data_IF_954199300424
#
_entry.id   IF_954199300424
#
_cell.length_a   1.000
_cell.length_b   1.000
_cell.length_c   1.000
_cell.angle_alpha   90.00
_cell.angle_beta   90.00
_cell.angle_gamma   90.00
#
_symmetry.space_group_name_H-M   'P 1'
#
loop_
_entity.id
_entity.type
_entity.pdbx_description
1 polymer ?
#
# COMPACT_ATOMS: atom_id res chain seq x y z
N UNK A 1 -25.78 8.07 40.01
CA UNK A 1 -24.59 8.12 40.65
C UNK A 1 -23.55 8.57 39.61
N UNK A 2 -22.46 9.25 39.98
CA UNK A 2 -22.27 10.34 39.16
C UNK A 2 -21.54 10.87 37.80
N UNK A 3 -22.07 11.16 37.13
CA UNK A 3 -21.33 12.54 35.51
C UNK A 3 -20.27 13.17 36.09
N UNK A 4 -19.34 12.29 35.34
CA UNK A 4 -17.76 13.65 34.82
C UNK A 4 -17.53 13.82 33.45
N UNK A 5 -17.80 14.78 32.97
CA UNK A 5 -17.29 16.20 32.77
C UNK A 5 -15.92 16.07 31.84
N UNK A 6 -16.34 16.36 30.69
CA UNK A 6 -14.87 16.60 29.78
C UNK A 6 -14.16 18.18 29.98
N UNK A 7 -12.77 18.36 30.29
CA UNK A 7 -12.08 18.92 30.39
C UNK A 7 -11.18 19.75 29.48
N UNK A 8 -11.31 19.91 28.51
CA UNK A 8 -10.51 20.95 27.39
C UNK A 8 -9.34 22.12 28.50
N UNK A 9 -8.31 21.70 28.43
CA UNK A 9 -7.62 22.85 28.98
C UNK A 9 -6.21 23.48 27.92
N UNK A 10 -6.41 24.64 26.85
CA UNK A 10 -5.43 25.12 26.25
C UNK A 10 -4.73 26.00 26.89
N UNK A 11 -3.31 26.65 26.99
CA UNK A 11 -2.27 27.73 26.89
C UNK A 11 -2.08 27.78 28.01
N UNK A 12 0.11 27.12 28.29
CA UNK A 12 0.61 29.11 27.80
C UNK A 12 1.84 28.58 27.93
N UNK A 13 2.46 29.83 27.78
CA UNK A 13 3.91 29.83 27.20
C UNK A 13 4.92 30.46 28.53
N UNK A 14 5.69 30.06 28.59
CA UNK A 14 7.15 30.76 29.25
C UNK A 14 7.65 30.57 30.73
N UNK A 15 8.97 29.99 31.25
CA UNK A 15 10.13 30.69 30.91
C UNK A 15 10.78 30.05 30.71
N UNK A 16 11.90 30.21 29.95
CA UNK A 16 13.41 29.79 30.16
C UNK A 16 13.94 29.87 30.89
N UNK A 17 14.79 29.49 32.38
CA UNK A 17 16.20 29.66 32.98
C UNK A 17 16.71 27.92 32.71
N UNK A 18 18.02 28.44 32.34
CA UNK A 18 19.17 27.17 32.63
C UNK A 18 19.68 26.56 33.32
N UNK A 19 20.35 25.56 33.38
CA UNK A 19 20.87 24.53 34.38
C UNK A 19 22.09 23.58 33.19
N UNK A 20 23.48 23.85 32.89
CA UNK A 20 24.45 22.94 32.72
C UNK A 20 24.19 21.91 33.33
N UNK A 21 24.37 21.18 32.74
CA UNK A 21 24.83 19.32 32.89
C UNK A 21 25.20 18.68 32.37
N UNK A 22 26.78 18.87 32.58
CA UNK A 22 27.70 17.86 31.94
C UNK A 22 27.78 16.21 32.09
N UNK A 23 27.18 15.91 31.66
CA UNK A 23 27.26 13.83 31.03
C UNK A 23 28.08 13.50 30.07
N UNK A 24 29.41 13.44 30.07
CA UNK A 24 29.84 12.42 29.04
C UNK A 24 29.85 10.85 29.12
N UNK A 25 29.37 10.56 27.84
CA UNK A 25 29.25 8.87 27.42
C UNK A 25 30.35 8.81 26.80
N UNK A 26 31.07 8.24 26.94
CA UNK A 26 32.58 7.77 26.30
C UNK A 26 32.11 7.33 24.79
N UNK A 27 32.55 8.19 24.10
CA UNK A 27 32.67 8.20 22.70
C UNK A 27 33.58 7.65 22.30
N UNK A 28 34.12 6.73 21.69
CA UNK A 28 35.02 6.18 20.80
C UNK A 28 35.69 6.86 19.75
N UNK A 29 36.47 7.74 19.80
CA UNK A 29 37.00 8.75 18.98
C UNK A 29 37.27 8.59 17.80
N UNK A 30 37.30 8.67 16.95
CA UNK A 30 38.71 9.08 15.87
C UNK A 30 38.82 9.91 15.35
N UNK A 31 40.46 10.52 15.48
CA UNK A 31 40.62 12.01 14.93
C UNK A 31 41.00 12.07 13.72
N UNK A 32 40.63 13.16 13.46
CA UNK A 32 40.49 13.51 11.64
C UNK A 32 41.66 14.30 11.59
N UNK A 33 42.92 14.08 11.01
CA UNK A 33 44.30 14.75 10.88
C UNK A 33 43.95 15.58 9.95
N UNK A 34 43.87 16.83 9.89
CA UNK A 34 44.41 17.69 8.69
C UNK A 34 45.93 17.72 8.30
N UNK A 35 45.63 17.39 6.68
CA UNK A 35 46.72 18.19 6.08
C UNK A 35 46.14 18.61 4.72
N UNK A 36 47.06 19.72 4.64
CA UNK A 36 47.27 20.95 3.64
C UNK A 36 47.86 20.73 2.96
N UNK A 37 47.26 20.77 1.34
CA UNK A 37 47.80 21.50 -0.08
C UNK A 37 49.44 21.46 -0.23
N UNK A 38 49.59 21.51 -1.63
CA UNK A 38 49.02 22.45 -2.59
C UNK A 38 48.94 22.13 -4.00
N UNK A 39 48.59 22.88 -5.23
CA UNK A 39 47.78 23.21 -6.16
C UNK A 39 48.78 23.26 -7.48
N UNK A 40 48.80 23.00 -8.55
CA UNK A 40 49.25 23.67 -10.26
C UNK A 40 49.55 22.35 -11.29
N UNK A 41 48.75 22.84 -12.01
CA UNK A 41 47.84 23.36 -13.03
C UNK A 41 47.14 22.60 -14.64
N UNK A 42 46.00 23.34 -14.64
CA UNK A 42 45.29 22.63 -15.79
C UNK A 42 45.84 22.29 -17.21
N UNK A 43 45.15 21.36 -18.41
CA UNK A 43 45.49 21.28 -19.30
C UNK A 43 43.97 20.14 -19.86
N UNK A 44 44.08 20.00 -20.82
CA UNK A 44 42.64 20.03 -21.68
C UNK A 44 41.92 19.04 -21.70
N UNK A 45 40.35 18.85 -21.96
CA UNK A 45 39.27 17.79 -21.54
C UNK A 45 39.26 17.49 -23.09
N UNK A 46 39.49 16.21 -22.87
CA UNK A 46 39.29 15.36 -24.26
C UNK A 46 38.31 14.46 -23.61
N UNK A 47 37.05 14.73 -23.79
CA UNK A 47 35.55 13.67 -23.72
C UNK A 47 35.74 12.09 -24.82
N UNK A 48 36.38 11.01 -23.82
CA UNK A 48 36.10 10.04 -24.68
C UNK A 48 35.26 9.33 -23.70
N UNK A 49 33.65 9.04 -24.01
CA UNK A 49 32.93 8.01 -23.03
C UNK A 49 33.51 7.13 -22.34
N UNK A 50 33.97 7.33 -21.08
CA UNK A 50 34.56 5.83 -20.17
C UNK A 50 33.29 5.41 -19.91
N UNK A 51 33.48 3.92 -20.90
CA UNK A 51 32.56 3.13 -20.69
C UNK A 51 32.73 2.62 -18.19
N UNK A 52 31.89 2.80 -17.77
CA UNK A 52 32.16 3.26 -16.46
C UNK A 52 32.36 1.21 -16.02
N UNK A 53 33.52 0.92 -15.57
CA UNK A 53 34.06 -0.52 -14.87
C UNK A 53 33.38 -0.37 -13.54
N UNK A 54 32.55 -1.06 -13.33
CA UNK A 54 32.10 -1.15 -11.61
C UNK A 54 33.74 -1.56 -11.39
N UNK A 55 34.05 -1.31 -10.34
CA UNK A 55 35.27 -1.73 -9.68
C UNK A 55 35.30 -2.93 -8.95
N UNK A 56 35.96 -4.11 -8.95
CA UNK A 56 35.98 -5.36 -8.29
C UNK A 56 35.86 -5.05 -6.66
N UNK A 57 34.45 -5.96 -6.30
CA UNK A 57 34.92 -5.73 -4.74
C UNK A 57 36.65 -5.86 -4.20
N UNK A 58 36.82 -5.23 -2.70
CA UNK A 58 37.84 -5.68 -2.50
C UNK A 58 37.73 -6.91 -1.54
N UNK A 59 38.84 -7.79 -1.57
CA UNK A 59 39.05 -8.76 -0.96
C UNK A 59 38.87 -8.74 0.33
N UNK A 60 38.77 -7.57 1.59
CA UNK A 60 38.36 -7.49 3.06
C UNK A 60 36.78 -7.35 2.85
N UNK A 61 36.33 -6.73 1.60
CA UNK A 61 34.43 -6.75 1.77
C UNK A 61 34.23 -8.15 1.54
N UNK A 62 34.76 -8.84 0.86
CA UNK A 62 34.21 -10.30 0.01
C UNK A 62 34.62 -11.46 1.87
N UNK A 63 35.26 -11.03 2.63
CA UNK A 63 35.61 -11.73 3.75
C UNK A 63 34.66 -10.77 4.78
N UNK A 64 34.52 -9.73 4.97
CA UNK A 64 33.29 -9.13 5.73
C UNK A 64 32.14 -9.53 5.21
N UNK A 65 31.65 -9.60 4.05
CA UNK A 65 30.31 -10.27 3.70
C UNK A 65 29.99 -11.69 3.98
N UNK A 66 30.95 -12.82 3.88
CA UNK A 66 30.98 -13.84 4.45
C UNK A 66 30.78 -14.19 6.27
N UNK A 67 31.59 -13.19 6.60
CA UNK A 67 31.45 -12.81 7.88
C UNK A 67 30.38 -12.69 8.85
N UNK A 68 29.47 -11.89 7.80
CA UNK A 68 28.25 -11.18 8.32
C UNK A 68 27.52 -12.48 8.15
N UNK A 69 27.48 -13.10 7.25
CA UNK A 69 26.52 -13.79 6.88
C UNK A 69 26.39 -15.00 7.73
N UNK A 70 27.55 -15.41 8.26
CA UNK A 70 27.51 -16.22 9.60
C UNK A 70 27.11 -15.74 11.13
N UNK A 71 27.42 -14.35 11.13
CA UNK A 71 26.85 -13.81 12.27
C UNK A 71 25.33 -13.62 12.52
N UNK A 72 24.86 -13.40 11.28
CA UNK A 72 22.99 -13.44 11.12
C UNK A 72 22.73 -14.72 11.06
N UNK A 73 23.08 -15.50 10.40
CA UNK A 73 23.18 -17.48 10.53
C UNK A 73 23.02 -17.41 11.89
N UNK A 74 23.60 -17.20 12.85
CA UNK A 74 23.91 -17.35 13.82
C UNK A 74 22.56 -16.30 14.81
N UNK A 75 22.40 -15.62 14.68
CA UNK A 75 21.64 -14.71 15.96
C UNK A 75 20.21 -15.23 15.22
N UNK A 76 19.82 -15.71 13.97
CA UNK A 76 18.20 -16.26 13.23
C UNK A 76 18.59 -18.05 14.30
N UNK A 77 19.65 -18.67 14.43
CA UNK A 77 19.16 -19.87 14.67
C UNK A 77 19.36 -19.71 16.57
N UNK A 78 20.31 -19.52 17.25
CA UNK A 78 20.07 -19.35 18.55
C UNK A 78 19.41 -18.32 19.11
N UNK A 79 19.73 -17.21 18.43
CA UNK A 79 18.82 -15.92 18.98
C UNK A 79 17.18 -16.59 18.87
N UNK A 80 17.20 -15.90 17.76
CA UNK A 80 15.47 -15.85 17.60
C UNK A 80 14.67 -17.31 17.31
N UNK A 81 15.51 -18.54 16.70
CA UNK A 81 14.68 -19.60 16.83
C UNK A 81 14.40 -20.01 18.42
N UNK A 82 16.12 -20.36 18.46
CA UNK A 82 15.94 -20.75 20.59
C UNK A 82 15.23 -19.76 21.71
N UNK A 83 15.66 -18.92 21.48
CA UNK A 83 15.44 -17.67 22.53
C UNK A 83 16.81 -17.78 22.91
N UNK A 84 18.22 -18.56 23.13
CA UNK A 84 19.35 -18.33 23.83
C UNK A 84 19.75 -17.27 23.95
N UNK A 85 19.89 -16.90 25.43
CA UNK A 85 20.26 -15.33 25.89
C UNK A 85 19.24 -14.35 25.79
N UNK A 86 18.04 -14.34 25.38
CA UNK A 86 17.27 -13.37 25.56
C UNK A 86 17.03 -12.87 26.79
N UNK A 87 17.09 -11.44 27.08
CA UNK A 87 17.01 -10.53 27.70
C UNK A 87 15.46 -9.43 27.89
N UNK A 88 14.64 -10.09 26.85
CA UNK A 88 13.72 -9.48 27.18
C UNK A 88 12.33 -10.52 26.62
N UNK A 89 11.11 -10.11 26.98
CA UNK A 89 10.45 -11.25 26.20
C UNK A 89 9.08 -10.44 25.83
N UNK A 90 8.49 -10.79 24.87
CA UNK A 90 7.31 -10.16 23.59
C UNK A 90 5.81 -11.03 24.00
N UNK A 91 4.86 -10.55 25.03
CA UNK A 91 3.49 -10.78 24.62
C UNK A 91 2.82 -10.35 23.79
N UNK A 92 2.24 -11.56 22.84
CA UNK A 92 1.24 -10.83 21.96
C UNK A 92 0.06 -12.17 22.67
N UNK A 93 -1.18 -11.09 22.19
CA UNK A 93 -2.13 -12.19 22.79
C UNK A 93 -2.50 -14.28 22.12
N UNK A 94 -1.44 -14.05 21.20
CA UNK A 94 -1.03 -15.76 20.83
C UNK A 94 -0.08 -16.46 21.15
N UNK A 95 0.92 -15.91 22.16
CA UNK A 95 2.29 -16.08 21.81
C UNK A 95 3.08 -15.07 23.00
N UNK A 96 4.11 -16.18 23.49
CA UNK A 96 4.94 -15.04 23.90
C UNK A 96 6.23 -15.68 23.49
N UNK A 97 7.34 -14.38 23.30
CA UNK A 97 8.62 -14.31 22.99
C UNK A 97 9.88 -14.09 23.49
N UNK A 98 10.73 -14.88 23.08
CA UNK A 98 12.11 -14.56 24.57
C UNK A 98 12.84 -13.71 23.04
N UNK A 99 13.11 -12.83 23.04
CA UNK A 99 13.68 -12.23 22.49
C UNK A 99 14.96 -11.32 22.97
N UNK A 100 15.87 -10.18 22.06
CA UNK A 100 17.13 -9.66 22.60
C UNK A 100 16.62 -8.45 22.14
N UNK A 101 17.01 -7.36 23.61
CA UNK A 101 16.82 -5.59 23.59
C UNK A 101 17.49 -5.12 22.41
N UNK A 102 18.71 -5.54 22.20
CA UNK A 102 19.65 -5.06 20.77
C UNK A 102 19.23 -4.91 20.10
N UNK A 103 18.19 -6.31 19.44
CA UNK A 103 17.88 -6.31 18.29
C UNK A 103 16.70 -6.26 17.73
N UNK A 104 16.23 -6.19 18.59
CA UNK A 104 14.25 -5.47 18.73
C UNK A 104 13.91 -3.68 19.07
N UNK A 105 15.19 -3.40 19.27
CA UNK A 105 15.11 -2.13 19.18
C UNK A 105 15.35 -1.20 17.78
N UNK A 106 15.79 -1.77 16.86
CA UNK A 106 15.70 -1.74 15.55
C UNK A 106 14.23 -1.42 14.73
N UNK A 107 13.57 -2.26 15.50
CA UNK A 107 11.89 -1.35 15.71
C UNK A 107 11.60 0.00 16.10
N UNK A 108 11.42 1.19 15.34
CA UNK A 108 11.21 2.47 16.13
C UNK A 108 10.17 2.05 17.35
N UNK A 109 8.97 1.35 16.82
CA UNK A 109 7.59 1.26 17.66
C UNK A 109 8.13 -0.24 19.13
N UNK A 110 8.81 -1.14 18.85
CA UNK A 110 9.43 -2.08 19.51
C UNK A 110 10.67 -0.76 21.06
N UNK A 111 11.09 0.15 20.21
CA UNK A 111 12.06 0.72 21.05
C UNK A 111 11.51 2.14 21.70
N UNK A 112 10.01 2.42 21.54
CA UNK A 112 8.99 3.18 21.90
C UNK A 112 8.49 2.96 23.02
N UNK A 113 8.01 1.50 22.75
CA UNK A 113 7.58 0.30 24.05
C UNK A 113 8.40 0.21 25.21
N UNK A 114 9.48 0.16 24.86
CA UNK A 114 10.87 -0.13 25.52
C UNK A 114 10.85 0.73 26.79
N UNK A 115 11.14 2.07 25.73
CA UNK A 115 11.60 3.31 26.70
C UNK A 115 10.39 3.62 27.45
N UNK A 116 9.33 3.54 27.20
CA UNK A 116 8.02 3.71 27.98
C UNK A 116 7.50 2.86 28.94
N UNK A 117 8.08 1.58 29.51
CA UNK A 117 8.16 0.44 30.10
C UNK A 117 9.55 -0.14 30.74
N UNK A 118 10.23 0.92 31.20
CA UNK A 118 11.97 0.57 31.47
C UNK A 118 12.43 -0.59 32.87
N UNK A 119 11.36 -0.53 33.57
CA UNK A 119 11.34 -1.54 34.36
C UNK A 119 10.79 -3.27 34.08
N UNK A 120 10.36 -3.07 32.86
CA UNK A 120 9.28 -4.87 32.72
C UNK A 120 10.35 -5.02 31.84
N UNK A 121 11.03 -6.35 32.35
CA UNK A 121 11.77 -7.55 31.06
C UNK A 121 10.17 -8.00 30.22
N UNK A 122 9.29 -7.98 30.14
CA UNK A 122 7.97 -8.43 29.65
C UNK A 122 7.02 -6.95 28.70
N UNK A 123 7.40 -6.96 27.11
CA UNK A 123 7.05 -6.24 26.97
C UNK A 123 4.92 -6.68 26.50
N UNK A 124 4.22 -6.06 26.32
CA UNK A 124 2.74 -6.51 25.90
C UNK A 124 2.39 -5.59 25.26
N UNK A 125 2.19 -5.89 23.72
CA UNK A 125 1.59 -5.31 22.33
C UNK A 125 0.31 -5.63 22.24
N UNK A 126 -0.81 -4.72 22.21
CA UNK A 126 -2.21 -5.16 21.93
C UNK A 126 -2.20 -4.95 20.36
N UNK A 127 -2.86 -6.78 20.02
CA UNK A 127 -3.25 -6.59 18.44
C UNK A 127 -4.56 -7.02 18.36
N UNK A 128 -5.21 -6.86 19.53
CA UNK A 128 -6.56 -7.34 19.72
C UNK A 128 -7.71 -6.50 18.55
N UNK A 129 -7.17 -5.55 18.28
CA UNK A 129 -8.15 -4.69 17.40
C UNK A 129 -6.98 -4.08 15.94
N UNK A 130 -6.26 -5.03 15.70
CA UNK A 130 -5.32 -5.07 14.67
C UNK A 130 -5.95 -6.52 13.42
N UNK A 131 -7.07 -6.88 12.99
CA UNK A 131 -7.22 -8.06 12.04
C UNK A 131 -6.59 -8.09 10.77
N UNK A 132 -6.03 -7.24 10.64
CA UNK A 132 -5.18 -7.49 9.33
C UNK A 132 -3.73 -8.34 9.69
N UNK A 133 -3.39 -7.93 10.95
CA UNK A 133 -2.07 -8.92 11.73
C UNK A 133 -2.14 -9.62 12.17
N UNK A 134 -1.56 -11.04 11.64
CA UNK A 134 -1.58 -12.67 12.30
C UNK A 134 -0.69 -12.94 12.81
N UNK A 135 -0.58 -14.01 13.48
CA UNK A 135 0.40 -14.41 14.44
C UNK A 135 1.55 -14.95 13.36
N UNK A 136 1.66 -15.65 11.96
CA UNK A 136 2.44 -15.72 10.98
C UNK A 136 3.06 -14.37 10.78
N UNK A 137 2.58 -13.58 10.07
CA UNK A 137 3.08 -12.47 9.53
C UNK A 137 3.96 -11.57 10.90
N UNK A 138 3.32 -11.44 12.54
CA UNK A 138 3.76 -11.06 13.40
C UNK A 138 5.63 -11.75 13.69
N UNK A 139 5.23 -13.37 13.24
CA UNK A 139 6.79 -14.33 13.23
C UNK A 139 7.73 -13.88 12.39
N UNK A 140 7.09 -13.81 10.95
CA UNK A 140 8.05 -12.93 9.70
C UNK A 140 8.55 -11.98 9.72
N UNK A 141 7.60 -10.93 10.56
CA UNK A 141 8.59 -9.49 10.40
C UNK A 141 9.31 -9.29 11.74
N UNK A 142 8.93 -10.20 12.62
CA UNK A 142 10.07 -9.81 14.48
C UNK A 142 11.70 -11.19 13.62
N UNK A 143 11.27 -11.91 13.19
CA UNK A 143 12.52 -12.60 12.57
C UNK A 143 12.67 -11.95 11.53
N UNK A 144 12.20 -11.45 10.91
CA UNK A 144 13.18 -10.06 9.93
C UNK A 144 14.36 -9.33 10.26
N UNK A 145 14.21 -8.84 11.36
CA UNK A 145 14.97 -7.85 12.58
C UNK A 145 16.18 -8.43 12.98
N UNK A 146 16.24 -10.27 13.01
CA UNK A 146 17.66 -10.89 12.90
C UNK A 146 18.21 -11.66 11.67
N UNK A 147 17.12 -11.71 10.74
CA UNK A 147 17.77 -12.00 9.35
C UNK A 147 16.91 -11.86 8.43
N UNK A 148 17.33 -11.50 7.03
CA UNK A 148 16.81 -11.61 5.59
C UNK A 148 15.99 -12.88 5.63
N UNK A 149 16.38 -13.80 5.64
CA UNK A 149 15.75 -15.42 5.54
C UNK A 149 14.37 -15.31 5.45
N UNK A 150 13.63 -14.78 6.32
CA UNK A 150 12.37 -14.44 6.56
C UNK A 150 11.52 -14.03 5.57
N UNK A 151 12.34 -13.39 4.43
CA UNK A 151 11.57 -13.14 3.51
C UNK A 151 10.90 -14.36 2.66
N UNK A 152 11.81 -15.37 2.53
CA UNK A 152 11.20 -16.50 2.04
C UNK A 152 10.09 -17.24 2.57
N UNK A 153 9.76 -17.04 3.29
CA UNK A 153 8.33 -17.18 4.38
C UNK A 153 7.11 -16.13 3.53
N UNK A 154 7.26 -14.89 3.47
CA UNK A 154 6.68 -13.97 2.23
C UNK A 154 6.21 -14.86 1.29
N UNK A 155 4.79 -14.88 0.79
CA UNK A 155 3.72 -15.55 0.12
C UNK A 155 2.28 -14.94 -0.48
N UNK A 156 2.04 -14.93 -1.73
CA UNK A 156 1.43 -13.73 -2.07
C UNK A 156 -0.20 -13.93 -1.30
N UNK A 157 0.01 -15.18 -0.39
CA UNK A 157 -1.82 -14.83 0.43
C UNK A 157 -1.48 -14.57 1.83
N UNK A 158 -0.28 -14.17 2.07
CA UNK A 158 0.00 -13.68 3.77
C UNK A 158 0.81 -11.95 3.69
N UNK A 159 0.54 -11.78 2.58
CA UNK A 159 1.76 -10.63 2.01
C UNK A 159 0.41 -9.08 2.70
N UNK A 160 -0.44 -9.78 2.35
CA UNK A 160 -0.88 -8.21 2.99
C UNK A 160 -0.66 -7.82 4.55
N UNK A 161 -0.85 -9.20 5.35
CA UNK A 161 -0.67 -9.34 6.74
C UNK A 161 0.71 -9.09 6.84
N UNK A 162 1.51 -9.57 6.61
CA UNK A 162 3.40 -8.97 6.56
C UNK A 162 3.30 -7.63 6.27
N UNK A 163 2.75 -6.40 5.16
CA UNK A 163 2.96 -5.27 4.65
C UNK A 163 2.57 -4.84 6.16
N UNK A 164 1.41 -5.40 6.93
CA UNK A 164 0.46 -4.23 8.01
C UNK A 164 1.45 -4.77 9.15
N UNK A 165 1.99 -5.07 9.45
CA UNK A 165 3.23 -6.32 10.75
C UNK A 165 4.12 -5.11 10.38
N UNK A 166 4.74 -5.19 9.25
CA UNK A 166 5.88 -4.29 9.02
C UNK A 166 5.71 -2.74 9.19
N UNK A 167 5.15 -2.38 8.69
CA UNK A 167 4.34 -1.20 8.84
C UNK A 167 4.14 -0.53 10.17
N UNK A 168 3.75 -1.55 11.26
CA UNK A 168 3.45 -1.25 12.58
C UNK A 168 4.76 -0.99 13.16
N UNK A 169 5.43 -1.70 13.18
CA UNK A 169 6.48 -2.08 13.56
C UNK A 169 7.92 -1.18 13.17
N UNK A 170 7.46 -0.84 12.71
CA UNK A 170 8.49 -0.04 11.56
C UNK A 170 10.33 -0.51 11.41
N UNK A 171 10.30 0.47 10.61
CA UNK A 171 12.08 -0.14 10.71
C UNK A 171 13.14 -1.64 9.74
N UNK A 172 11.63 -1.49 8.74
CA UNK A 172 11.92 -2.92 7.85
C UNK A 172 11.15 -2.44 6.76
N UNK A 173 11.94 -1.27 6.21
CA UNK A 173 11.52 -0.97 4.64
C UNK A 173 11.50 -1.83 3.31
N UNK A 174 12.79 -2.63 3.53
CA UNK A 174 12.96 -3.33 2.39
C UNK A 174 11.60 -4.88 2.63
N UNK A 175 11.37 -5.03 3.96
CA UNK A 175 10.01 -6.37 4.08
C UNK A 175 8.89 -5.76 3.70
N UNK A 176 8.59 -4.20 4.01
CA UNK A 176 7.31 -3.64 3.76
C UNK A 176 7.08 -3.70 1.85
N UNK A 177 8.40 -3.24 1.37
CA UNK A 177 8.59 -2.54 -0.04
C UNK A 177 8.23 -4.20 -0.83
N UNK A 178 8.64 -5.40 -0.49
CA UNK A 178 8.58 -6.60 -0.82
C UNK A 178 7.33 -7.64 -0.53
N UNK A 179 6.69 -7.40 0.50
CA UNK A 179 5.13 -7.99 0.67
C UNK A 179 4.54 -6.97 -0.11
N UNK A 180 5.04 -5.60 0.00
CA UNK A 180 4.01 -4.80 -0.99
C UNK A 180 3.66 -5.27 -2.43
N UNK A 181 4.43 -5.66 -3.30
CA UNK A 181 5.35 -6.33 -4.14
C UNK A 181 4.39 -7.12 -4.86
N UNK A 182 4.41 -8.10 -3.53
CA UNK A 182 4.00 -9.44 -3.36
C UNK A 182 2.29 -9.49 -3.64
N UNK A 183 2.16 -8.29 -3.00
CA UNK A 183 0.20 -7.66 -2.90
C UNK A 183 0.04 -7.10 -4.55
N UNK A 184 0.98 -6.34 -5.18
CA UNK A 184 0.45 -6.08 -6.59
C UNK A 184 0.22 -7.55 -7.44
N UNK A 185 1.76 -8.51 -7.33
CA UNK A 185 1.56 -9.68 -8.13
C UNK A 185 0.52 -10.34 -7.84
N UNK A 186 -0.13 -10.20 -6.64
CA UNK A 186 -1.87 -11.29 -6.33
C UNK A 186 -2.81 -10.72 -7.23
N UNK A 187 -2.82 -9.11 -7.28
CA UNK A 187 -3.75 -8.62 -8.42
C UNK A 187 -4.21 -8.98 -9.14
N UNK A 188 -5.53 -10.06 -9.55
CA UNK A 188 -5.98 -11.03 -10.75
C UNK A 188 -7.99 -11.14 -10.86
N UNK A 189 -7.69 -11.66 -12.00
CA UNK A 189 -9.30 -11.82 -12.35
C UNK A 189 -9.96 -12.27 -10.78
N UNK A 190 -9.58 -13.27 -10.50
CA UNK A 190 -10.13 -14.04 -9.54
C UNK A 190 -9.72 -13.42 -8.15
N UNK A 191 -8.80 -12.53 -8.02
CA UNK A 191 -8.44 -11.95 -6.43
C UNK A 191 -8.92 -10.30 -6.09
N UNK A 192 -9.46 -9.95 -7.86
CA UNK A 192 -9.65 -8.77 -7.74
C UNK A 192 -10.98 -8.22 -6.28
N UNK A 193 -12.21 -8.86 -6.53
CA UNK A 193 -12.97 -8.52 -5.68
C UNK A 193 -12.68 -8.63 -3.86
N UNK A 194 -11.96 -9.85 -3.83
CA UNK A 194 -10.84 -9.69 -2.17
C UNK A 194 -10.40 -8.67 -1.79
N UNK A 195 -9.81 -8.13 -2.84
CA UNK A 195 -9.15 -6.57 -2.81
C UNK A 195 -10.11 -5.82 -2.26
N UNK A 196 -11.23 -5.96 -3.58
CA UNK A 196 -12.54 -4.73 -2.97
C UNK A 196 -12.47 -4.80 -1.59
N UNK A 197 -13.15 -5.54 -1.32
CA UNK A 197 -13.84 -5.56 0.34
C UNK A 197 -12.77 -5.83 1.43
N UNK A 198 -11.86 -6.00 0.91
CA UNK A 198 -10.30 -5.23 1.75
C UNK A 198 -10.29 -3.72 1.90
N UNK A 199 -10.13 -3.42 0.89
CA UNK A 199 -10.11 -1.51 0.25
C UNK A 199 -11.43 -1.34 1.13
N UNK A 200 -12.63 -1.59 1.16
CA UNK A 200 -13.57 -1.57 1.39
C UNK A 200 -13.35 -1.19 3.57
N UNK A 201 -13.30 -2.62 3.68
CA UNK A 201 -12.65 -2.51 5.44
C UNK A 201 -11.71 -1.45 5.99
N UNK A 202 -11.09 -0.67 5.43
CA UNK A 202 -10.14 0.35 5.54
C UNK A 202 -10.52 1.68 6.14
N UNK A 203 -10.67 2.10 6.81
CA UNK A 203 -10.80 3.66 7.06
C UNK A 203 -10.86 4.32 5.84
N UNK A 204 -12.02 5.10 5.60
CA UNK A 204 -12.13 6.05 4.82
C UNK A 204 -11.26 7.07 4.44
N UNK A 205 -10.36 7.38 3.49
CA UNK A 205 -10.07 8.53 3.29
C UNK A 205 -10.96 9.89 2.95
N UNK A 206 -11.02 10.64 4.37
CA UNK A 206 -12.12 11.69 4.36
C UNK A 206 -11.97 12.78 2.80
N UNK A 207 -13.13 13.03 2.19
CA UNK A 207 -12.50 13.88 0.89
C UNK A 207 -12.24 15.53 1.27
N UNK A 208 -13.04 15.58 2.29
CA UNK A 208 -12.76 16.98 3.00
C UNK A 208 -10.99 17.81 3.89
N UNK A 209 -10.30 17.28 2.86
CA UNK A 209 -8.76 17.80 3.13
C UNK A 209 -8.21 17.37 5.02
N UNK A 210 -8.86 16.46 5.42
CA UNK A 210 -8.89 16.01 6.92
C UNK A 210 -7.47 14.99 6.63
N UNK A 211 -6.30 14.83 7.52
CA UNK A 211 -5.30 13.89 7.47
C UNK A 211 -6.14 12.53 7.55
N UNK A 212 -5.46 11.45 6.51
CA UNK A 212 -6.46 10.12 6.80
C UNK A 212 -6.07 9.42 8.18
N UNK A 213 -7.30 9.10 8.45
CA UNK A 213 -7.14 8.20 9.62
C UNK A 213 -6.16 7.23 9.45
N UNK A 214 -5.49 6.93 10.54
CA UNK A 214 -4.30 6.18 10.58
C UNK A 214 -4.59 4.69 10.43
N UNK A 215 -3.93 4.08 9.51
CA UNK A 215 -4.53 2.54 9.58
C UNK A 215 -3.21 1.81 9.82
N UNK A 216 -3.10 1.21 9.87
CA UNK A 216 -1.81 -0.20 10.10
C UNK A 216 -0.96 -0.26 9.12
N UNK A 217 -1.56 -0.38 8.08
CA UNK A 217 -0.80 -0.48 6.08
C UNK A 217 0.32 1.25 6.05
N UNK A 218 0.00 2.05 7.12
CA UNK A 218 0.55 3.79 6.99
C UNK A 218 0.00 4.10 5.39
N UNK A 219 1.61 4.56 4.43
CA UNK A 219 1.41 5.48 3.07
C UNK A 219 0.50 4.10 2.09
N UNK A 220 0.92 2.77 2.67
CA UNK A 220 0.76 1.66 1.87
C UNK A 220 -0.94 1.65 1.54
N UNK A 221 -1.83 1.97 2.25
CA UNK A 221 -3.07 2.09 2.21
C UNK A 221 -3.63 2.99 0.94
N UNK A 222 -3.33 4.11 1.14
CA UNK A 222 -3.38 4.83 -0.27
C UNK A 222 -3.01 4.40 -1.76
N UNK A 223 -2.11 3.86 -1.82
CA UNK A 223 -1.28 3.38 -2.81
C UNK A 223 -2.05 2.20 -2.71
N UNK A 224 -2.33 0.91 -2.69
CA UNK A 224 -3.00 0.15 -2.63
C UNK A 224 -4.71 0.46 -3.36
N UNK A 225 -5.00 1.59 -3.03
CA UNK A 225 -6.33 1.74 -3.61
C UNK A 225 -6.31 2.08 -4.85
N UNK A 226 -5.03 2.88 -5.03
CA UNK A 226 -4.36 3.56 -7.08
C UNK A 226 -4.21 2.57 -7.41
N UNK A 227 -3.12 1.38 -6.92
CA UNK A 227 -2.78 0.51 -7.56
C UNK A 227 -4.50 -0.84 -8.03
N UNK A 228 -4.92 -0.78 -7.11
CA UNK A 228 -6.17 -1.53 -7.49
C UNK A 228 -7.18 -0.75 -8.57
N UNK A 229 -7.18 0.21 -8.45
CA UNK A 229 -7.83 1.42 -9.19
C UNK A 229 -7.36 1.10 -10.76
N UNK A 230 -6.01 1.53 -10.65
CA UNK A 230 -4.71 1.48 -11.92
C UNK A 230 -5.22 0.02 -12.63
N UNK A 231 -5.12 -1.23 -11.59
CA UNK A 231 -5.47 -2.57 -12.25
C UNK A 231 -6.70 -3.02 -13.08
N UNK A 232 -7.85 -2.06 -12.07
CA UNK A 232 -9.13 -1.88 -12.81
C UNK A 232 -9.12 -1.29 -14.19
N UNK A 233 -8.36 -0.58 -14.80
CA UNK A 233 -8.36 0.39 -15.59
C UNK A 233 -7.68 0.09 -16.70
N UNK A 234 -6.47 -0.61 -16.43
CA UNK A 234 -5.65 -1.00 -17.71
C UNK A 234 -5.47 -2.11 -17.10
N UNK A 235 -4.95 -2.92 -16.23
CA UNK A 235 -4.28 -3.97 -16.32
C UNK A 235 -5.15 -5.18 -16.62
N UNK A 236 -6.80 -5.28 -16.23
CA UNK A 236 -7.59 -5.94 -16.15
C UNK A 236 -8.16 -6.34 -17.61
N UNK A 237 -8.54 -5.04 -18.26
CA UNK A 237 -8.99 -5.19 -19.78
C UNK A 237 -7.57 -5.55 -20.48
N UNK A 238 -6.70 -5.48 -20.05
CA UNK A 238 -5.46 -5.91 -21.42
C UNK A 238 -5.28 -7.46 -20.78
N UNK A 239 -5.14 -7.71 -19.54
CA UNK A 239 -5.38 -9.55 -19.21
C UNK A 239 -6.18 -10.28 -19.79
N UNK A 240 -7.65 -9.60 -19.69
CA UNK A 240 -8.61 -10.24 -20.27
C UNK A 240 -8.44 -10.51 -22.31
N UNK A 241 -7.74 -9.79 -22.81
CA UNK A 241 -8.17 -9.06 -24.46
C UNK A 241 -9.48 -8.74 -24.54
N UNK A 242 -9.74 -8.18 -23.54
CA UNK A 242 -11.18 -7.37 -24.06
C UNK A 242 -11.77 -6.53 -24.68
N UNK A 243 -10.60 -6.04 -25.37
CA UNK A 243 -11.05 -4.95 -26.40
C UNK A 243 -10.02 -5.26 -27.68
N UNK A 244 -9.32 -6.60 -27.81
CA UNK A 244 -8.76 -7.04 -28.83
C UNK A 244 -9.69 -7.59 -29.82
N UNK A 245 -10.07 -6.70 -30.58
CA UNK A 245 -10.95 -6.90 -32.34
C UNK A 245 -9.73 -6.11 -32.92
N UNK A 246 -9.74 -6.60 -34.26
CA UNK A 246 -8.32 -6.75 -35.20
C UNK A 246 -7.75 -5.47 -35.43
N UNK A 247 -6.09 -5.03 -35.51
CA UNK A 247 -5.76 -3.43 -36.32
C UNK A 247 -6.19 -3.21 -37.19
N UNK A 248 -6.60 -1.52 -37.21
CA UNK A 248 -6.00 -0.82 -38.38
C UNK A 248 -7.29 -0.87 -39.26
N UNK A 249 -8.37 -1.37 -39.24
CA UNK A 249 -9.48 -0.81 -40.51
C UNK A 249 -11.01 0.00 -40.19
N UNK A 250 -11.14 0.88 -40.93
CA UNK A 250 -12.33 1.20 -40.53
C UNK A 250 -13.00 0.59 -41.29
N UNK A 251 -13.74 0.00 -41.06
CA UNK A 251 -14.56 -1.29 -41.77
C UNK A 251 -15.92 -2.07 -41.26
N UNK A 252 -17.13 -1.13 -41.28
CA UNK A 252 -18.30 -1.75 -40.94
C UNK A 252 -18.43 -2.41 -42.59
N UNK A 253 -18.82 -3.57 -43.24
CA UNK A 253 -19.98 -3.87 -42.72
C UNK A 253 -20.00 -5.39 -43.21
N UNK A 254 -21.23 -6.04 -42.47
CA UNK A 254 -21.71 -7.54 -42.65
C UNK A 254 -21.15 -8.16 -41.80
N UNK A 255 -21.76 -8.63 -40.47
CA UNK A 255 -21.26 -10.52 -40.26
C UNK A 255 -21.27 -10.43 -38.52
N UNK A 256 -20.39 -9.73 -38.14
CA UNK A 256 -20.51 -9.67 -36.56
C UNK A 256 -21.93 -8.70 -35.69
N UNK A 257 -22.84 -9.48 -35.19
CA UNK A 257 -23.69 -8.82 -34.67
C UNK A 257 -23.13 -7.79 -33.67
N UNK A 258 -24.08 -6.69 -33.68
CA UNK A 258 -24.07 -5.86 -32.79
C UNK A 258 -23.69 -6.17 -30.92
N UNK A 259 -24.72 -7.63 -31.12
CA UNK A 259 -24.45 -7.71 -29.72
C UNK A 259 -23.19 -9.56 -29.48
N UNK A 260 -22.54 -9.81 -30.32
CA UNK A 260 -21.17 -10.32 -29.96
C UNK A 260 -20.46 -9.81 -29.29
N UNK A 261 -20.07 -10.15 -27.85
CA UNK A 261 -18.95 -9.35 -27.36
C UNK A 261 -18.14 -10.88 -27.04
N UNK A 262 -16.82 -10.34 -26.82
CA UNK A 262 -15.34 -11.62 -26.82
C UNK A 262 -15.80 -12.16 -25.64
N UNK A 263 -15.15 -12.73 -24.73
CA UNK A 263 -15.80 -13.80 -24.20
C UNK A 263 -14.73 -12.36 -22.78
N UNK A 264 -13.41 -12.11 -23.14
CA UNK A 264 -12.67 -11.14 -22.38
C UNK A 264 -13.73 -10.47 -21.81
N UNK A 265 -14.48 -9.54 -22.97
CA UNK A 265 -15.24 -8.42 -22.77
C UNK A 265 -16.38 -9.10 -21.96
N UNK A 266 -17.24 -10.17 -21.82
CA UNK A 266 -17.83 -10.78 -20.87
C UNK A 266 -17.35 -10.61 -19.55
N UNK A 267 -16.41 -11.21 -19.22
CA UNK A 267 -15.89 -11.34 -18.08
C UNK A 267 -15.07 -9.74 -17.21
N UNK A 268 -15.05 -8.88 -18.05
CA UNK A 268 -14.30 -7.76 -17.75
C UNK A 268 -15.76 -7.50 -17.22
N UNK A 269 -16.94 -7.90 -18.11
CA UNK A 269 -18.13 -6.95 -18.00
C UNK A 269 -18.60 -7.69 -16.27
N UNK A 270 -18.73 -8.97 -16.39
CA UNK A 270 -18.91 -9.44 -14.65
C UNK A 270 -18.54 -8.68 -13.73
N UNK A 271 -17.00 -8.66 -13.98
CA UNK A 271 -16.27 -8.47 -12.82
C UNK A 271 -16.78 -6.51 -12.60
N UNK A 272 -16.96 -5.54 -13.67
CA UNK A 272 -17.27 -3.99 -13.58
C UNK A 272 -19.02 -4.38 -12.70
N UNK A 273 -19.80 -5.03 -13.22
CA UNK A 273 -21.19 -5.17 -12.48
C UNK A 273 -21.40 -5.38 -11.05
N UNK A 274 -20.47 -6.07 -10.14
CA UNK A 274 -19.70 -5.93 -8.69
C UNK A 274 -19.14 -4.74 -8.09
N UNK A 275 -18.63 -3.57 -8.68
CA UNK A 275 -17.63 -2.92 -8.59
C UNK A 275 -18.38 -1.84 -7.69
N UNK A 276 -18.36 -0.68 -6.45
CA UNK A 276 -18.51 0.05 -5.86
C UNK A 276 -18.98 1.05 -7.16
N UNK A 277 -19.76 1.63 -6.81
CA UNK A 277 -20.01 3.17 -7.45
C UNK A 277 -19.23 3.77 -8.17
N UNK A 278 -18.58 4.41 -6.69
CA UNK A 278 -17.17 5.42 -7.36
C UNK A 278 -16.18 4.61 -7.88
N UNK A 279 -15.91 3.76 -8.12
CA UNK A 279 -14.64 3.01 -8.46
C UNK A 279 -15.34 2.81 -10.04
N UNK A 280 -16.60 1.74 -10.36
CA UNK A 280 -17.02 2.03 -11.27
C UNK A 280 -16.85 3.27 -12.57
N UNK A 281 -17.25 4.01 -11.85
CA UNK A 281 -17.32 5.69 -12.55
C UNK A 281 -16.21 5.86 -12.67
N UNK A 282 -14.84 6.04 -11.85
CA UNK A 282 -13.75 6.24 -11.87
C UNK A 282 -13.07 5.60 -13.07
N UNK A 283 -13.54 3.97 -13.05
CA UNK A 283 -12.32 3.45 -13.45
C UNK A 283 -12.93 3.55 -15.23
N UNK A 284 -14.22 3.50 -15.48
CA UNK A 284 -14.72 3.96 -17.17
C UNK A 284 -14.71 5.20 -17.94
N UNK A 285 -14.83 6.80 -16.87
CA UNK A 285 -14.37 7.72 -17.28
C UNK A 285 -12.63 8.00 -17.32
N UNK A 286 -12.15 6.85 -17.43
CA UNK A 286 -10.72 7.11 -16.96
C UNK A 286 -10.04 7.38 -18.46
N UNK A 287 -9.80 8.35 -19.22
CA UNK A 287 -9.22 8.16 -20.27
C UNK A 287 -7.62 6.96 -20.68
N UNK A 288 -7.34 6.38 -19.49
CA UNK A 288 -6.41 5.16 -19.68
C UNK A 288 -7.43 4.00 -19.70
N UNK A 289 -8.72 3.74 -19.58
CA UNK A 289 -9.30 2.78 -20.31
C UNK A 289 -9.20 2.65 -21.64
N UNK A 290 -8.89 1.17 -21.43
CA UNK A 290 -8.31 0.79 -23.26
C UNK A 290 -9.91 0.38 -23.92
N UNK A 291 -10.32 1.32 -23.74
CA UNK A 291 -11.46 1.03 -25.01
C UNK A 291 -11.44 2.41 -25.71
N UNK A 292 -10.54 2.21 -27.30
CA UNK A 292 -10.71 3.38 -28.14
C UNK A 292 -11.82 4.07 -28.37
N UNK A 293 -12.80 5.37 -28.51
CA UNK A 293 -13.69 5.73 -28.87
C UNK A 293 -15.30 5.46 -27.97
N UNK A 294 -15.40 6.87 -28.10
CA UNK A 294 -16.49 7.39 -26.72
C UNK A 294 -17.98 6.52 -27.09
N UNK A 295 -18.28 6.10 -28.21
CA UNK A 295 -19.40 5.09 -28.47
C UNK A 295 -18.95 3.80 -28.13
N UNK A 296 -17.88 3.11 -27.97
CA UNK A 296 -17.81 1.66 -27.75
C UNK A 296 -17.73 2.01 -26.00
N UNK A 297 -17.31 2.75 -25.33
CA UNK A 297 -17.05 2.79 -24.54
C UNK A 297 -18.23 3.61 -23.42
N UNK A 298 -19.31 4.25 -24.31
CA UNK A 298 -20.53 4.45 -23.70
C UNK A 298 -21.82 2.83 -23.90
N UNK A 299 -21.38 2.45 -24.47
CA UNK A 299 -21.97 1.22 -24.84
C UNK A 299 -21.98 0.12 -23.92
N UNK A 300 -20.15 -0.11 -23.68
CA UNK A 300 -19.87 -0.79 -22.96
C UNK A 300 -20.63 -0.64 -20.86
N UNK A 301 -20.46 0.81 -20.80
CA UNK A 301 -21.00 1.48 -19.76
C UNK A 301 -22.69 1.06 -19.61
N UNK A 302 -23.27 1.15 -20.57
CA UNK A 302 -24.40 0.91 -20.92
C UNK A 302 -25.12 -0.36 -20.23
N UNK A 303 -24.10 -1.61 -20.75
CA UNK A 303 -24.40 -2.99 -20.61
C UNK A 303 -24.19 -3.36 -19.04
N UNK A 304 -22.95 -2.47 -18.58
CA UNK A 304 -22.67 -2.99 -16.93
C UNK A 304 -24.02 -2.19 -16.36
N UNK A 305 -24.12 -1.24 -16.66
CA UNK A 305 -25.45 -0.24 -16.01
C UNK A 305 -26.73 -0.95 -15.90
N UNK A 306 -26.97 -1.63 -17.24
CA UNK A 306 -28.17 -2.66 -17.22
C UNK A 306 -28.12 -3.92 -16.48
N UNK A 307 -26.80 -4.67 -16.73
CA UNK A 307 -26.81 -6.14 -15.57
C UNK A 307 -26.84 -5.55 -14.09
N UNK A 308 -26.32 -4.38 -13.89
CA UNK A 308 -26.25 -4.01 -12.68
C UNK A 308 -27.40 -4.36 -11.66
N UNK A 309 -28.15 -3.22 -12.43
CA UNK A 309 -29.91 -3.34 -12.56
C UNK A 309 -30.50 -5.02 -12.32
N UNK A 310 -30.12 -5.40 -13.19
CA UNK A 310 -30.95 -6.85 -12.92
C UNK A 310 -30.31 -7.79 -12.25
N UNK A 311 -29.35 -7.80 -11.41
CA UNK A 311 -28.97 -8.20 -10.48
C UNK A 311 -29.36 -7.42 -8.75
N UNK A 312 -29.62 -6.52 -8.77
CA UNK A 312 -30.26 -5.63 -7.54
C UNK A 312 -29.17 -5.01 -6.52
N UNK A 313 -27.45 -5.04 -7.90
CA UNK A 313 -26.47 -4.31 -6.94
C UNK A 313 -26.83 -2.58 -7.10
N UNK A 314 -27.63 -2.40 -7.99
CA UNK A 314 -28.02 -0.96 -7.66
C UNK A 314 -29.43 -0.95 -6.68
N UNK A 315 -29.29 -0.09 -5.89
CA UNK A 315 -30.34 0.10 -5.14
C UNK A 315 -32.07 0.68 -6.01
N UNK A 316 -33.07 0.24 -5.30
CA UNK A 316 -34.51 0.63 -5.75
C UNK A 316 -34.81 2.23 -5.89
N UNK A 317 -33.99 2.95 -4.96
CA UNK A 317 -34.37 4.00 -5.14
C UNK A 317 -33.11 4.62 -5.81
N UNK A 318 -32.04 4.44 -6.71
CA UNK A 318 -30.47 4.42 -6.95
C UNK A 318 -31.21 4.04 -8.26
N UNK A 319 -30.36 5.41 -9.40
CA UNK A 319 -30.75 5.11 -10.89
C UNK A 319 -29.59 5.52 -11.13
N UNK A 320 -28.26 4.74 -11.84
CA UNK A 320 -27.11 4.26 -12.53
C UNK A 320 -27.19 5.49 -14.04
N UNK A 321 -26.67 5.91 -14.29
CA UNK A 321 -27.16 6.87 -16.34
C UNK A 321 -25.85 6.79 -16.65
N UNK A 322 -25.65 6.67 -17.57
CA UNK A 322 -24.44 7.13 -18.46
C UNK A 322 -24.78 7.89 -19.75
N UNK A 323 -23.92 9.11 -19.92
CA UNK A 323 -24.42 9.60 -21.24
C UNK A 323 -23.31 10.37 -21.67
N UNK A 324 -23.09 10.79 -23.00
CA UNK A 324 -22.16 11.09 -23.63
C UNK A 324 -21.90 12.81 -23.57
N UNK A 325 -21.16 13.53 -22.93
CA UNK A 325 -20.98 14.67 -22.71
C UNK A 325 -20.14 15.23 -23.96
N UNK A 326 -21.45 16.59 -24.71
CA UNK A 326 -20.40 17.36 -25.72
C UNK A 326 -20.45 18.42 -25.30
N UNK A 327 -18.75 18.79 -25.34
CA UNK A 327 -18.43 20.25 -24.28
C UNK A 327 -18.05 20.87 -25.65
N UNK A 328 -18.48 22.02 -25.85
CA UNK A 328 -18.57 23.33 -26.61
C UNK A 328 -16.99 24.10 -26.00
N UNK A 329 -16.02 23.31 -26.50
CA UNK A 329 -14.72 24.26 -26.76
C UNK A 329 -13.64 23.74 -27.81
N UNK A 330 -13.17 24.31 -28.14
CA UNK A 330 -12.01 24.04 -29.10
C UNK A 330 -11.04 23.24 -29.45
N UNK A 331 -11.39 21.78 -28.96
CA UNK A 331 -10.67 20.76 -28.65
C UNK A 331 -11.43 19.43 -28.01
N UNK A 332 -13.04 18.98 -28.87
CA UNK A 332 -13.97 18.37 -28.19
C UNK A 332 -13.74 16.86 -27.90
N UNK A 333 -13.24 16.91 -26.33
CA UNK A 333 -13.47 15.16 -25.69
C UNK A 333 -14.94 15.12 -26.11
N UNK A 334 -15.51 14.31 -26.51
CA UNK A 334 -16.43 13.67 -26.21
C UNK A 334 -16.02 12.69 -25.12
N UNK A 335 -16.83 12.82 -23.77
CA UNK A 335 -16.19 12.00 -22.77
C UNK A 335 -17.73 11.24 -22.05
N UNK A 336 -17.60 10.10 -21.82
CA UNK A 336 -18.16 8.84 -21.48
C UNK A 336 -18.58 9.28 -19.85
N UNK A 337 -19.72 10.16 -19.03
CA UNK A 337 -19.64 10.34 -17.80
C UNK A 337 -21.10 9.31 -17.13
N UNK A 338 -20.94 8.99 -16.18
CA UNK A 338 -21.21 7.73 -15.44
C UNK A 338 -22.03 9.02 -14.22
N UNK A 339 -23.40 8.58 -13.75
CA UNK A 339 -23.91 9.69 -12.59
C UNK A 339 -25.34 7.99 -12.05
N UNK A 340 -25.19 8.88 -10.66
CA UNK A 340 -26.35 7.98 -10.13
C UNK A 340 -27.35 9.07 -9.34
N UNK A 341 -28.16 8.91 -9.29
CA UNK A 341 -29.53 9.55 -9.02
C UNK A 341 -30.09 9.06 -7.90
N UNK A 342 -30.97 9.63 -6.62
CA UNK A 342 -31.42 9.00 -5.85
C UNK A 342 -32.79 9.53 -5.79
N UNK A 343 -33.87 8.72 -5.82
CA UNK A 343 -34.99 8.42 -6.54
C UNK A 343 -36.05 9.70 -5.17
N UNK A 344 -36.11 10.46 -4.80
CA UNK A 344 -36.68 11.09 -3.64
C UNK A 344 -38.11 10.88 -3.72
N UNK A 345 -38.32 9.71 -2.64
CA UNK A 345 -40.17 9.46 -2.17
C UNK A 345 -40.65 10.69 -2.58
N UNK A 346 -41.81 10.64 -3.23
CA UNK A 346 -43.00 11.38 -3.04
C UNK A 346 -43.33 11.84 -1.92
N UNK A 347 -43.20 13.24 -1.41
CA UNK A 347 -43.70 13.71 -0.22
C UNK A 347 -45.16 13.63 -0.02
N UNK A 348 -46.41 13.22 0.35
CA UNK A 348 -48.23 12.94 0.01
C UNK A 348 -48.28 13.90 0.59
N UNK A 349 -49.13 14.96 -0.07
CA UNK A 349 -49.88 15.94 -0.08
C UNK A 349 -51.01 15.70 1.18
N UNK A 350 -50.79 16.13 2.45
CA UNK A 350 -52.06 16.23 2.97
C UNK A 350 -53.04 17.24 2.33
N UNK A 351 -54.12 16.34 2.10
CA UNK A 351 -54.91 17.40 1.63
C UNK A 351 -55.87 17.71 2.73
N UNK A 352 -56.36 18.51 2.57
CA UNK A 352 -57.62 19.70 3.70
C UNK A 352 -58.50 19.08 3.85
#
# INVERSE_FOLDING_TARGET
MASTSYATLNGSSGPVVATNGTGAGPSNGHASVYSSTPSSPLAPTHHAAATQSVPAPSPVAVLASSHNVVIVNHLYQAGFRSGNYSDIALQVPWRQYALHQLIISRSPYLAHVMSTTPSSKTLVIPLEQEPHITPESFDIALSYLYSPASLEAVRPHNARAVLATACLLGGMEELANYAYQLCLQSLSVDTVMDWLDFLESLPATDAQGQPDPPTVFGPYAKQLREDVLNFLIVSLPLSLSAFSSGEGTPISPVGVSANDISPGQEALLHVYTRLPFDLFKRALESPQFPLYGNQGRFRFAKRAIEMRKQRGITKENEEETVVLAFGAGDGGSHAVHITRKIKKKPLWKVTK
#
